data_IF_103380208506
#
_entry.id   IF_103380208506
#
_cell.length_a   1.000
_cell.length_b   1.000
_cell.length_c   1.000
_cell.angle_alpha   90.00
_cell.angle_beta   90.00
_cell.angle_gamma   90.00
#
_symmetry.space_group_name_H-M   'P 1'
#
loop_
_entity.id
_entity.type
_entity.pdbx_description
1 polymer ?
#
# COMPACT_ATOMS: atom_id res chain seq x y z
N UNK A 1 7.74 24.27 -0.50
CA UNK A 1 8.43 24.13 1.15
C UNK A 1 10.39 24.68 1.04
N UNK A 2 10.47 26.06 1.75
CA UNK A 2 11.51 25.86 1.67
C UNK A 2 12.59 26.18 3.34
N UNK A 3 13.72 26.21 3.59
CA UNK A 3 14.23 26.14 4.69
C UNK A 3 13.59 25.96 5.91
N UNK A 4 12.70 24.85 6.19
CA UNK A 4 11.56 24.75 7.28
C UNK A 4 12.41 23.72 8.35
N UNK A 5 12.31 23.13 9.12
CA UNK A 5 11.70 21.90 10.14
C UNK A 5 10.86 21.36 9.96
N UNK A 6 11.04 19.90 9.46
CA UNK A 6 9.67 18.85 8.86
C UNK A 6 9.79 17.53 9.48
N UNK A 7 8.68 17.48 10.68
CA UNK A 7 8.94 16.16 11.46
C UNK A 7 7.99 14.95 10.98
N UNK A 8 8.48 13.75 10.68
CA UNK A 8 7.83 12.31 9.75
C UNK A 8 7.69 11.59 11.33
N UNK A 9 6.31 11.67 11.35
CA UNK A 9 6.01 10.81 12.58
C UNK A 9 5.57 9.23 11.57
N UNK A 10 5.69 8.06 11.80
CA UNK A 10 5.49 7.12 10.88
C UNK A 10 5.73 5.70 12.60
N UNK A 11 5.17 4.27 12.08
CA UNK A 11 5.18 3.78 12.86
C UNK A 11 5.82 2.48 12.55
N UNK A 12 6.89 2.86 11.42
CA UNK A 12 7.33 1.44 10.39
C UNK A 12 8.67 1.64 9.23
N UNK A 13 10.08 1.89 9.56
CA UNK A 13 11.05 2.57 8.49
C UNK A 13 10.81 1.68 7.78
N UNK A 14 10.89 0.58 7.09
CA UNK A 14 10.23 -0.62 5.80
C UNK A 14 8.93 0.79 4.98
N UNK A 15 7.87 1.01 6.09
CA UNK A 15 7.27 1.43 4.98
C UNK A 15 7.22 2.91 4.53
N UNK A 16 8.40 3.61 5.56
CA UNK A 16 8.48 5.20 5.15
C UNK A 16 9.70 4.78 3.74
N UNK A 17 10.76 4.17 4.55
CA UNK A 17 11.66 4.53 3.02
C UNK A 17 11.00 3.61 1.78
N UNK A 18 11.08 2.75 1.66
CA UNK A 18 9.96 2.06 0.37
C UNK A 18 8.84 2.74 -0.40
N UNK A 19 8.14 3.86 0.39
CA UNK A 19 6.70 4.59 -0.52
C UNK A 19 6.76 5.87 -0.25
N UNK A 20 8.11 6.39 0.93
CA UNK A 20 7.95 7.61 1.04
C UNK A 20 9.71 8.46 1.09
N UNK A 21 10.75 7.45 0.43
CA UNK A 21 11.96 7.91 -0.09
C UNK A 21 11.86 9.19 -1.16
N UNK A 22 10.99 9.15 -2.09
CA UNK A 22 11.39 10.25 -3.15
C UNK A 22 10.59 11.66 -2.16
N UNK A 23 9.59 11.53 -1.83
CA UNK A 23 9.33 12.65 -0.76
C UNK A 23 10.01 12.83 0.17
N UNK A 24 10.49 12.41 0.71
CA UNK A 24 11.64 13.01 2.08
C UNK A 24 13.09 13.21 1.56
N UNK A 25 13.40 12.78 0.10
CA UNK A 25 14.67 13.51 -0.84
C UNK A 25 13.63 14.76 -1.17
N UNK A 26 13.06 15.07 -1.80
CA UNK A 26 12.74 16.34 -2.22
C UNK A 26 12.48 17.43 -1.65
N UNK A 27 11.74 16.79 -0.20
CA UNK A 27 11.95 17.58 0.91
C UNK A 27 13.39 18.21 1.40
N UNK A 28 14.29 17.56 1.38
CA UNK A 28 15.73 17.59 1.85
C UNK A 28 16.13 18.23 0.36
N UNK A 29 15.89 17.91 -0.94
CA UNK A 29 16.47 18.90 -1.85
C UNK A 29 16.23 20.30 -1.78
N UNK A 30 14.97 20.70 -1.07
CA UNK A 30 14.08 22.03 -1.29
C UNK A 30 15.16 22.85 0.05
N UNK A 31 15.86 21.71 0.99
CA UNK A 31 16.77 22.38 1.92
C UNK A 31 15.99 22.65 3.03
N UNK A 32 14.97 21.46 3.25
CA UNK A 32 14.42 21.47 4.31
C UNK A 32 15.22 20.72 5.67
N UNK A 33 14.98 20.96 6.79
CA UNK A 33 15.40 19.68 7.64
C UNK A 33 14.42 18.81 8.33
N UNK A 34 14.49 17.49 7.75
CA UNK A 34 13.54 16.59 8.12
C UNK A 34 14.11 15.53 9.27
N UNK A 35 13.61 15.40 9.83
CA UNK A 35 13.13 14.71 10.94
C UNK A 35 12.28 13.70 11.21
N UNK A 36 12.43 12.35 11.38
CA UNK A 36 12.03 11.00 11.37
C UNK A 36 11.58 10.80 12.70
N UNK A 37 10.56 10.30 13.13
CA UNK A 37 10.03 9.63 14.43
C UNK A 37 9.45 8.24 14.40
N UNK A 38 10.17 6.86 14.54
CA UNK A 38 9.64 5.95 14.14
C UNK A 38 10.45 4.68 15.18
N UNK A 39 9.80 3.36 15.43
CA UNK A 39 10.68 2.90 16.03
C UNK A 39 11.89 2.23 14.87
N UNK A 40 13.20 1.85 15.78
CA UNK A 40 13.92 0.93 15.62
C UNK A 40 13.89 0.02 14.53
N UNK A 41 14.77 -0.05 13.22
CA UNK A 41 14.20 -1.38 12.16
C UNK A 41 15.49 -0.61 11.42
N UNK A 42 15.27 -2.00 10.31
CA UNK A 42 17.20 -2.02 9.33
C UNK A 42 17.39 -1.10 8.27
N UNK A 43 15.99 -0.18 8.00
CA UNK A 43 15.98 0.70 7.28
C UNK A 43 16.50 2.53 7.61
N UNK A 44 16.15 2.34 8.98
CA UNK A 44 17.04 3.51 9.69
C UNK A 44 17.99 4.26 9.18
N UNK A 45 19.12 3.52 8.84
CA UNK A 45 20.08 3.75 8.45
C UNK A 45 20.12 4.36 7.31
N UNK A 46 19.51 3.68 6.24
CA UNK A 46 19.17 4.05 4.78
C UNK A 46 18.61 6.07 5.02
N UNK A 47 17.54 5.99 5.41
CA UNK A 47 16.97 7.33 5.69
C UNK A 47 18.25 7.95 6.51
N UNK A 48 18.93 7.79 7.60
CA UNK A 48 19.79 8.72 8.09
C UNK A 48 20.57 9.40 7.00
N UNK A 49 21.13 7.84 6.04
CA UNK A 49 22.02 8.48 5.17
C UNK A 49 21.71 9.40 4.01
N UNK A 50 20.21 9.12 3.49
CA UNK A 50 19.64 10.34 3.23
C UNK A 50 19.99 11.71 3.73
N UNK A 51 20.13 12.03 4.99
CA UNK A 51 20.03 13.27 5.82
C UNK A 51 19.04 13.67 6.63
N UNK A 52 18.33 12.37 6.95
CA UNK A 52 17.19 12.49 7.81
C UNK A 52 17.65 12.50 9.36
N UNK A 53 16.98 13.33 10.44
CA UNK A 53 17.57 13.39 11.88
C UNK A 53 16.39 12.35 12.48
N UNK A 54 17.25 10.93 12.57
CA UNK A 54 16.27 10.21 13.43
C UNK A 54 16.05 9.93 14.41
N UNK A 55 14.67 9.62 15.40
CA UNK A 55 14.28 9.61 16.51
C UNK A 55 13.64 8.47 16.97
N UNK A 56 14.64 7.71 17.90
CA UNK A 56 13.74 6.72 18.18
C UNK A 56 12.61 6.37 18.94
N UNK A 57 11.42 6.40 18.50
CA UNK A 57 10.07 6.17 19.04
C UNK A 57 9.62 5.20 19.25
N UNK A 58 9.50 4.15 19.95
CA UNK A 58 8.40 3.11 19.81
C UNK A 58 7.33 3.17 19.76
N UNK A 59 6.76 2.38 19.24
CA UNK A 59 5.14 2.11 18.61
C UNK A 59 4.95 0.67 18.76
N UNK A 60 3.57 0.34 19.40
CA UNK A 60 2.74 -0.84 19.43
C UNK A 60 2.27 -0.41 18.39
N UNK A 61 2.10 -1.16 17.15
CA UNK A 61 1.50 -0.81 16.31
C UNK A 61 0.45 -1.89 16.28
N UNK A 62 -0.44 -3.15 17.30
CA UNK A 62 -0.90 -4.12 16.86
C UNK A 62 -1.77 -3.83 18.45
N UNK A 63 -1.01 -3.28 19.18
CA UNK A 63 -2.05 -3.61 20.95
C UNK A 63 -2.49 -1.94 21.24
N UNK A 64 -3.82 -2.60 22.06
CA UNK A 64 -5.08 -1.65 21.88
C UNK A 64 -5.26 -0.79 23.39
N UNK A 65 -4.04 -0.89 23.89
CA UNK A 65 -3.62 -0.43 25.06
C UNK A 65 -3.52 0.89 26.08
N UNK A 66 -4.58 1.36 26.51
CA UNK A 66 -4.67 3.26 26.70
C UNK A 66 -3.51 3.52 27.24
N UNK A 67 -2.58 3.20 28.10
CA UNK A 67 -1.56 3.58 29.07
C UNK A 67 -0.14 3.36 27.90
N UNK A 68 -0.10 2.55 27.08
CA UNK A 68 0.74 2.83 26.28
C UNK A 68 0.68 3.45 24.94
N UNK A 69 -0.82 4.01 24.60
CA UNK A 69 -1.30 4.83 23.42
C UNK A 69 -0.97 6.48 24.17
N UNK A 70 -1.50 6.59 25.27
CA UNK A 70 -0.80 7.80 26.11
C UNK A 70 0.69 7.94 26.64
N UNK A 71 1.59 6.91 26.65
CA UNK A 71 3.09 7.19 27.10
C UNK A 71 3.24 7.71 25.66
N UNK A 72 2.88 7.37 23.92
CA UNK A 72 3.08 7.26 22.97
C UNK A 72 2.88 8.63 22.85
N UNK A 73 1.68 9.39 23.04
CA UNK A 73 1.23 10.94 23.11
C UNK A 73 2.19 11.47 23.28
N UNK A 74 2.17 11.62 24.81
CA UNK A 74 3.57 12.20 25.68
C UNK A 74 4.72 12.45 25.44
N UNK A 75 5.25 11.49 24.61
CA UNK A 75 6.67 11.13 24.03
C UNK A 75 6.49 12.59 22.41
N UNK A 76 5.31 12.23 21.84
CA UNK A 76 4.90 13.21 20.73
C UNK A 76 5.24 14.76 20.81
N UNK A 77 4.22 15.20 22.16
CA UNK A 77 4.42 16.21 23.10
C UNK A 77 5.45 16.82 23.62
N UNK A 78 6.72 15.69 23.66
CA UNK A 78 8.14 16.27 23.90
C UNK A 78 8.75 16.35 22.90
N UNK A 79 8.78 15.28 22.25
CA UNK A 79 9.47 15.93 20.77
C UNK A 79 8.68 17.28 20.15
N UNK A 80 7.65 17.51 19.49
CA UNK A 80 7.30 18.63 19.44
C UNK A 80 8.11 19.99 19.95
N UNK A 81 8.03 19.65 21.48
CA UNK A 81 7.94 20.52 21.93
C UNK A 81 10.21 21.11 21.79
N UNK A 82 10.55 20.01 21.52
CA UNK A 82 11.85 19.76 21.55
C UNK A 82 12.40 20.24 20.51
N UNK A 83 12.27 19.74 19.24
CA UNK A 83 12.13 19.82 17.66
C UNK A 83 11.87 21.55 17.29
N UNK A 84 10.43 21.71 17.54
CA UNK A 84 9.64 22.87 16.87
C UNK A 84 9.65 22.59 15.90
N UNK A 85 8.97 21.62 14.99
CA UNK A 85 9.05 22.29 13.35
C UNK A 85 7.73 22.81 13.09
N UNK A 86 8.06 23.57 11.97
CA UNK A 86 7.19 23.95 10.82
C UNK A 86 6.24 23.42 10.65
N UNK A 87 6.13 22.14 10.48
CA UNK A 87 5.33 20.85 9.36
C UNK A 87 5.48 19.30 10.03
N UNK A 88 4.60 18.88 10.92
CA UNK A 88 4.37 17.86 11.32
C UNK A 88 3.45 17.06 10.25
N UNK A 89 3.98 16.04 9.67
CA UNK A 89 3.12 14.57 8.55
C UNK A 89 3.44 13.27 9.56
N UNK A 90 2.13 13.07 9.30
CA UNK A 90 1.86 11.78 10.24
C UNK A 90 1.85 10.63 9.29
N UNK A 91 1.96 8.94 9.18
CA UNK A 91 1.36 8.20 8.71
C UNK A 91 0.72 7.06 9.83
N UNK A 92 -0.24 6.40 8.95
CA UNK A 92 -0.79 4.98 9.43
C UNK A 92 -1.27 5.62 11.49
N UNK A 93 -1.86 4.99 11.54
CA UNK A 93 -3.33 4.59 12.18
C UNK A 93 -2.68 5.42 14.41
N UNK A 94 -1.90 5.00 15.04
CA UNK A 94 -1.35 5.70 15.69
C UNK A 94 -0.27 7.15 15.78
N UNK A 95 0.39 7.03 15.06
CA UNK A 95 0.73 8.56 14.72
C UNK A 95 0.34 9.37 13.64
N UNK A 96 -1.22 9.38 13.50
CA UNK A 96 -1.90 9.73 12.36
C UNK A 96 -2.90 10.80 13.96
N UNK A 97 -3.17 9.87 14.76
CA UNK A 97 -4.13 9.85 16.07
C UNK A 97 -3.62 10.63 16.96
N UNK A 98 -2.52 10.32 17.56
CA UNK A 98 -1.85 10.88 18.59
C UNK A 98 -1.04 11.57 18.47
N UNK A 99 -0.40 11.69 17.24
CA UNK A 99 1.06 13.13 16.64
C UNK A 99 -0.13 13.80 16.36
N UNK A 100 -1.60 13.78 15.84
CA UNK A 100 -2.09 14.92 15.25
C UNK A 100 -2.75 15.35 16.21
N UNK A 101 -3.27 14.79 17.53
CA UNK A 101 -3.28 15.36 18.81
C UNK A 101 -2.32 16.45 19.57
N UNK A 102 -1.19 16.03 19.46
CA UNK A 102 -0.18 16.53 19.77
C UNK A 102 0.13 17.81 19.01
N UNK A 103 0.48 17.62 17.46
CA UNK A 103 0.36 19.01 16.84
C UNK A 103 -0.50 19.91 16.67
N UNK A 104 -1.79 19.43 16.65
CA UNK A 104 -2.92 20.98 17.22
C UNK A 104 -2.76 21.13 18.94
N UNK A 105 -2.73 20.36 20.09
CA UNK A 105 -2.41 21.23 21.31
C UNK A 105 -0.90 22.00 21.32
N UNK A 106 0.06 21.91 20.24
CA UNK A 106 1.04 22.53 19.94
C UNK A 106 0.97 23.67 19.45
N UNK A 107 0.41 23.89 18.54
CA UNK A 107 -0.66 24.85 17.35
C UNK A 107 0.32 24.78 16.54
N UNK A 108 1.06 23.55 16.15
CA UNK A 108 2.02 23.48 15.01
C UNK A 108 1.16 23.43 14.14
N UNK A 109 1.32 23.62 12.56
CA UNK A 109 0.45 23.19 11.62
C UNK A 109 1.28 21.52 11.23
N UNK A 110 0.38 20.29 10.77
CA UNK A 110 0.37 19.37 10.61
C UNK A 110 -0.51 18.84 9.35
N UNK A 111 -0.35 17.65 8.83
CA UNK A 111 -0.93 16.93 7.60
C UNK A 111 -0.93 15.64 8.02
N UNK A 112 -2.25 14.91 8.25
CA UNK A 112 -2.59 13.53 8.33
C UNK A 112 -2.45 12.39 7.20
N UNK A 113 -1.96 11.56 6.80
CA UNK A 113 -1.78 10.76 5.86
C UNK A 113 -2.70 9.18 6.10
N UNK A 114 -3.76 8.92 5.75
CA UNK A 114 -4.70 7.58 5.48
C UNK A 114 -4.50 6.55 4.90
N UNK A 115 -3.25 5.83 4.70
CA UNK A 115 -2.48 4.83 4.33
C UNK A 115 -3.49 3.79 4.26
N UNK A 116 -4.71 3.56 5.17
CA UNK A 116 -5.61 2.55 5.27
C UNK A 116 -6.55 2.86 5.87
N UNK A 117 -7.59 1.96 6.48
CA UNK A 117 -8.54 2.27 7.26
C UNK A 117 -8.16 1.27 8.91
N UNK A 118 -7.03 0.52 8.63
CA UNK A 118 -7.02 -0.66 9.25
C UNK A 118 -7.95 -1.86 9.60
N UNK A 119 -7.92 -2.46 10.48
CA UNK A 119 -8.78 -3.72 11.34
C UNK A 119 -10.17 -2.94 11.75
N UNK A 120 -9.90 -1.78 12.73
CA UNK A 120 -10.64 -0.81 13.22
C UNK A 120 -11.68 -0.72 12.89
N UNK A 121 -11.59 -0.66 11.37
CA UNK A 121 -13.14 -0.17 10.59
C UNK A 121 -13.61 -1.17 9.98
N UNK A 122 -13.36 -2.55 9.97
CA UNK A 122 -13.99 -3.54 9.32
C UNK A 122 -15.73 -4.25 10.21
N UNK A 123 -15.20 -4.00 11.29
CA UNK A 123 -16.60 -4.14 11.95
C UNK A 123 -17.35 -2.95 12.77
N UNK A 124 -17.99 -2.86 12.74
CA UNK A 124 -19.25 -2.50 13.74
C UNK A 124 -19.54 -2.29 15.20
N UNK A 125 -18.36 -2.09 15.92
CA UNK A 125 -17.93 -2.18 17.56
C UNK A 125 -17.40 -1.02 18.23
N UNK A 126 -17.35 -1.50 19.24
CA UNK A 126 -16.91 0.16 20.30
C UNK A 126 -15.27 0.29 19.85
N UNK A 127 -14.39 -0.11 19.37
CA UNK A 127 -13.23 -0.26 18.83
C UNK A 127 -13.28 0.96 17.75
N UNK A 128 -14.46 0.54 16.56
CA UNK A 128 -14.50 1.38 15.67
C UNK A 128 -14.99 2.83 16.08
N UNK A 129 -15.59 2.95 17.02
CA UNK A 129 -16.40 4.35 17.91
C UNK A 129 -15.32 5.04 18.48
N UNK A 130 -14.24 4.48 19.17
CA UNK A 130 -13.18 5.19 19.91
C UNK A 130 -12.25 5.57 18.54
N UNK A 131 -11.82 4.66 17.82
CA UNK A 131 -10.91 5.03 17.15
C UNK A 131 -11.75 6.18 15.80
N UNK A 132 -12.60 6.44 15.56
CA UNK A 132 -13.37 7.64 14.44
C UNK A 132 -13.43 8.70 15.65
N UNK A 133 -13.87 8.79 16.76
CA UNK A 133 -13.58 9.87 17.93
C UNK A 133 -12.17 9.94 17.93
N UNK A 134 -11.54 9.21 18.19
CA UNK A 134 -9.77 9.89 18.26
C UNK A 134 -9.46 10.65 16.77
N UNK A 135 -9.91 9.92 15.73
CA UNK A 135 -9.26 10.49 14.33
C UNK A 135 -10.54 11.99 14.98
N UNK A 136 -11.44 11.72 14.82
CA UNK A 136 -11.94 13.49 14.79
C UNK A 136 -11.39 14.07 15.60
N UNK A 137 -10.66 14.07 17.02
CA UNK A 137 -9.86 14.94 17.49
C UNK A 137 -8.64 15.59 16.88
N UNK A 138 -8.16 14.38 16.50
CA UNK A 138 -6.59 14.66 15.41
C UNK A 138 -6.58 15.28 14.53
N UNK A 139 -7.62 14.92 13.76
CA UNK A 139 -8.36 15.60 12.14
C UNK A 139 -8.99 16.80 12.19
N UNK A 140 -8.96 17.65 13.58
CA UNK A 140 -9.80 18.93 13.64
C UNK A 140 -8.83 20.29 13.19
N UNK A 141 -8.19 20.39 13.31
CA UNK A 141 -7.21 21.26 13.00
C UNK A 141 -6.34 21.15 11.72
N UNK A 142 -5.98 19.36 11.29
CA UNK A 142 -5.11 19.26 10.47
C UNK A 142 -5.11 20.68 9.37
N UNK A 143 -3.94 20.95 8.71
CA UNK A 143 -4.08 21.60 7.38
C UNK A 143 -4.79 20.75 6.27
N UNK A 144 -4.27 19.73 6.14
CA UNK A 144 -4.98 18.21 4.84
C UNK A 144 -5.06 17.39 5.51
N UNK A 145 -5.59 16.42 5.15
CA UNK A 145 -5.84 14.90 5.40
C UNK A 145 -5.20 14.44 3.91
N UNK A 146 -4.46 13.59 3.20
CA UNK A 146 -4.50 12.87 2.22
C UNK A 146 -5.23 11.16 2.42
N UNK A 147 -5.24 11.02 1.50
CA UNK A 147 -5.87 9.23 1.48
C UNK A 147 -5.39 9.04 0.08
N UNK A 148 -5.32 7.66 -0.03
CA UNK A 148 -4.44 6.51 -0.78
C UNK A 148 -5.78 5.87 -1.99
N UNK A 149 -7.03 6.35 -1.50
CA UNK A 149 -8.03 6.48 -2.56
C UNK A 149 -9.50 6.89 -1.76
N UNK A 150 -10.15 7.31 -2.87
CA UNK A 150 -11.59 7.32 -2.75
C UNK A 150 -12.33 6.96 -1.91
N UNK A 151 -12.60 5.79 -1.70
CA UNK A 151 -13.21 5.11 -0.65
C UNK A 151 -13.13 4.89 1.10
N UNK A 152 -11.32 4.90 1.28
CA UNK A 152 -10.99 5.29 2.39
C UNK A 152 -11.53 7.22 3.03
N UNK A 153 -11.42 7.97 1.77
CA UNK A 153 -12.22 9.33 1.82
C UNK A 153 -13.52 9.27 2.78
N UNK A 154 -14.61 8.41 1.65
CA UNK A 154 -15.52 8.49 1.78
C UNK A 154 -15.79 7.87 3.44
N UNK A 155 -15.54 7.33 3.70
CA UNK A 155 -15.83 6.51 5.04
C UNK A 155 -15.30 7.62 6.40
N UNK A 156 -14.58 8.24 5.81
CA UNK A 156 -14.08 9.85 6.91
C UNK A 156 -15.07 10.79 6.87
N UNK A 157 -15.51 11.01 5.73
CA UNK A 157 -16.53 12.10 5.54
C UNK A 157 -18.21 11.61 6.31
N UNK A 158 -18.02 10.60 5.61
CA UNK A 158 -19.85 9.64 6.52
C UNK A 158 -19.93 9.45 7.79
N UNK A 159 -18.37 8.79 8.39
CA UNK A 159 -18.38 9.43 9.95
C UNK A 159 -18.37 10.70 10.22
N UNK A 160 -18.61 11.73 9.51
CA UNK A 160 -17.98 12.82 9.76
C UNK A 160 -16.78 13.56 10.83
N UNK A 161 -15.98 12.48 10.37
CA UNK A 161 -14.54 13.14 10.67
C UNK A 161 -13.62 13.93 10.28
N UNK A 162 -14.20 14.55 9.13
CA UNK A 162 -13.57 15.43 8.20
C UNK A 162 -14.58 15.90 7.16
N UNK A 163 -14.31 17.08 6.86
CA UNK A 163 -14.88 17.90 5.50
C UNK A 163 -14.19 17.57 4.71
N UNK A 164 -14.76 17.48 3.32
CA UNK A 164 -14.36 17.02 2.27
C UNK A 164 -13.45 18.16 1.81
N UNK A 165 -13.52 19.52 1.95
CA UNK A 165 -12.54 20.63 1.71
C UNK A 165 -11.18 20.60 2.52
N UNK A 166 -11.13 19.62 3.15
CA UNK A 166 -9.74 19.79 3.57
C UNK A 166 -8.93 18.18 3.47
N UNK A 167 -9.67 17.50 2.42
CA UNK A 167 -9.28 16.24 2.15
C UNK A 167 -8.49 16.79 0.39
N UNK A 168 -7.34 15.46 0.62
CA UNK A 168 -6.83 15.51 -0.89
C UNK A 168 -6.66 14.04 -1.31
N UNK A 169 -6.96 13.39 -1.93
CA UNK A 169 -6.99 11.96 -2.42
C UNK A 169 -5.77 12.03 -3.29
N UNK A 170 -4.78 11.40 -3.36
CA UNK A 170 -3.07 10.98 -3.72
C UNK A 170 -3.68 9.17 -4.67
N UNK A 171 -3.11 9.13 -5.48
CA UNK A 171 -2.94 7.34 -5.92
C UNK A 171 -1.98 6.77 -5.45
N UNK A 172 -1.88 6.11 -3.95
CA UNK A 172 -1.34 6.04 -3.39
C UNK A 172 0.21 6.59 -3.11
N UNK A 173 1.12 6.19 -2.91
CA UNK A 173 2.82 6.87 -2.74
C UNK A 173 3.28 6.87 -4.23
N UNK A 174 2.33 6.42 -5.14
CA UNK A 174 2.99 6.31 -6.85
C UNK A 174 3.87 5.21 -6.96
N UNK A 175 4.09 5.05 -8.33
CA UNK A 175 5.23 3.87 -8.74
C UNK A 175 5.99 4.68 -9.31
N UNK A 176 7.71 4.15 -9.29
CA UNK A 176 8.99 4.72 -9.60
C UNK A 176 9.04 4.11 -10.56
N UNK A 177 8.88 4.97 -12.19
CA UNK A 177 8.84 4.24 -13.34
C UNK A 177 9.87 3.63 -14.18
N UNK A 178 11.50 4.59 -13.25
CA UNK A 178 12.70 4.24 -13.01
C UNK A 178 13.54 3.17 -12.57
N UNK A 179 12.72 2.53 -11.32
CA UNK A 179 12.90 1.63 -10.17
C UNK A 179 12.28 0.15 -10.75
N UNK A 180 10.94 0.94 -11.60
CA UNK A 180 10.37 -0.52 -12.07
C UNK A 180 9.71 -0.03 -13.71
N UNK A 181 11.02 -0.01 -14.64
CA UNK A 181 10.96 -0.05 -15.92
C UNK A 181 10.28 -0.94 -16.55
N UNK A 182 9.80 -0.79 -17.92
CA UNK A 182 8.61 -2.07 -18.83
C UNK A 182 9.47 -2.89 -19.34
N UNK A 183 9.42 -4.02 -19.24
CA UNK A 183 10.43 -5.26 -19.57
C UNK A 183 9.23 -6.14 -20.80
N UNK A 184 10.11 -6.79 -21.36
CA UNK A 184 9.75 -7.19 -22.61
C UNK A 184 8.29 -8.59 -22.34
N UNK A 185 7.07 -8.58 -22.65
CA UNK A 185 6.21 -9.56 -22.12
C UNK A 185 7.44 -10.87 -22.54
N UNK A 186 6.92 -11.62 -21.58
CA UNK A 186 7.22 -13.39 -22.00
C UNK A 186 6.92 -13.99 -22.81
N UNK A 187 7.79 -14.73 -23.24
CA UNK A 187 8.01 -15.54 -24.68
C UNK A 187 7.08 -16.26 -24.80
N UNK A 188 5.84 -16.92 -26.16
CA UNK A 188 5.07 -17.28 -26.03
C UNK A 188 5.16 -18.65 -25.96
N UNK A 189 4.07 -19.05 -24.92
CA UNK A 189 4.44 -20.33 -23.97
C UNK A 189 2.80 -20.66 -23.56
N UNK A 190 2.39 -22.28 -23.88
CA UNK A 190 1.48 -23.01 -23.16
C UNK A 190 1.53 -22.94 -21.61
N UNK A 191 2.43 -22.65 -20.91
CA UNK A 191 2.81 -22.50 -19.58
C UNK A 191 2.25 -21.32 -19.11
N UNK A 192 1.13 -20.56 -18.93
CA UNK A 192 0.77 -19.15 -18.24
C UNK A 192 1.05 -19.07 -17.14
N UNK A 193 1.79 -17.79 -16.99
CA UNK A 193 2.51 -17.94 -15.36
C UNK A 193 1.39 -17.11 -14.21
N UNK A 194 0.75 -17.43 -13.61
CA UNK A 194 0.36 -16.15 -12.91
C UNK A 194 0.96 -15.96 -11.67
N UNK A 195 1.05 -14.72 -10.98
CA UNK A 195 2.01 -14.26 -10.10
C UNK A 195 0.98 -13.70 -9.12
N UNK A 196 0.95 -13.99 -7.40
CA UNK A 196 0.79 -13.30 -6.26
C UNK A 196 2.04 -12.55 -5.61
N UNK A 197 1.76 -11.12 -4.83
CA UNK A 197 2.95 -10.92 -4.44
C UNK A 197 2.47 -10.46 -3.49
N UNK A 198 2.50 -10.73 -2.30
CA UNK A 198 2.35 -10.32 -0.54
C UNK A 198 1.58 -11.08 0.32
N UNK A 199 1.63 -10.74 1.48
CA UNK A 199 1.38 -11.69 2.91
C UNK A 199 0.04 -12.77 2.22
N UNK A 200 0.98 -14.15 2.81
CA UNK A 200 -0.02 -14.83 2.21
C UNK A 200 -1.33 -14.85 3.98
N UNK A 201 -2.23 -14.48 4.01
CA UNK A 201 -3.29 -14.55 4.39
C UNK A 201 -4.54 -14.11 3.97
N UNK A 202 -5.85 -14.46 4.96
CA UNK A 202 -6.59 -14.43 4.25
C UNK A 202 -7.66 -12.73 3.17
N UNK A 203 -6.73 -12.15 4.44
CA UNK A 203 -7.22 -10.72 3.90
C UNK A 203 -6.87 -10.09 2.49
N UNK A 204 -5.96 -11.05 1.90
CA UNK A 204 -5.19 -10.99 0.74
C UNK A 204 -5.64 -11.90 -0.92
N UNK A 205 -7.32 -12.37 -0.22
CA UNK A 205 -7.92 -13.33 -0.92
C UNK A 205 -6.83 -14.63 -1.43
N UNK A 206 -6.40 -15.21 -1.06
CA UNK A 206 -5.31 -16.31 -0.78
C UNK A 206 -6.40 -17.22 -1.30
N UNK A 207 -7.57 -17.50 -0.17
CA UNK A 207 -8.12 -18.81 -0.07
C UNK A 207 -8.63 -18.88 -2.09
N UNK A 208 -9.66 -17.88 -2.19
CA UNK A 208 -9.89 -17.46 -3.48
C UNK A 208 -8.94 -17.85 -4.16
N UNK A 209 -7.78 -17.39 -4.28
CA UNK A 209 -6.85 -17.97 -5.03
C UNK A 209 -6.18 -19.47 -5.52
N UNK A 210 -6.35 -20.02 -3.81
CA UNK A 210 -5.83 -21.25 -4.10
C UNK A 210 -6.76 -22.12 -4.53
N UNK A 211 -8.47 -21.92 -4.39
CA UNK A 211 -9.47 -22.57 -5.01
C UNK A 211 -9.55 -22.50 -6.32
N UNK A 212 -9.51 -21.66 -7.01
CA UNK A 212 -9.26 -21.26 -8.83
C UNK A 212 -8.30 -21.89 -9.18
N UNK A 213 -6.79 -21.87 -8.61
CA UNK A 213 -5.57 -22.81 -8.73
C UNK A 213 -5.83 -24.13 -9.33
N UNK A 214 -6.55 -24.40 -8.13
CA UNK A 214 -7.18 -26.31 -7.93
C UNK A 214 -7.89 -26.24 -9.27
N UNK A 215 -8.91 -25.55 -9.27
CA UNK A 215 -9.58 -25.76 -10.75
C UNK A 215 -9.13 -25.46 -11.36
N UNK A 216 -8.46 -24.78 -12.30
CA UNK A 216 -7.35 -23.98 -13.45
C UNK A 216 -6.73 -25.44 -13.61
N UNK A 217 -6.33 -25.68 -12.35
CA UNK A 217 -4.92 -27.02 -12.85
C UNK A 217 -5.75 -28.32 -13.25
N UNK A 218 -6.85 -28.33 -13.11
CA UNK A 218 -7.49 -30.00 -13.95
C UNK A 218 -7.95 -29.42 -15.39
N UNK A 219 -7.84 -28.46 -15.71
CA UNK A 219 -8.23 -28.07 -17.55
C UNK A 219 -7.05 -27.99 -18.09
N UNK A 220 -6.53 -26.60 -17.20
CA UNK A 220 -4.47 -26.39 -17.81
C UNK A 220 -3.74 -26.44 -16.85
N UNK A 221 -3.49 -28.54 -17.16
CA UNK A 221 -2.31 -28.36 -16.30
C UNK A 221 -0.92 -27.97 -16.16
N UNK A 222 -0.74 -27.26 -17.39
CA UNK A 222 0.31 -26.44 -17.85
C UNK A 222 0.57 -25.03 -16.92
N UNK A 223 -0.78 -24.68 -16.33
CA UNK A 223 -0.50 -23.14 -16.01
C UNK A 223 0.31 -23.23 -14.64
N UNK A 224 0.67 -21.97 -14.01
CA UNK A 224 1.59 -22.52 -12.95
C UNK A 224 1.22 -20.71 -12.23
N UNK A 225 1.56 -21.19 -11.01
CA UNK A 225 1.16 -20.09 -10.15
C UNK A 225 1.87 -19.73 -9.01
N UNK A 226 2.65 -18.90 -9.22
CA UNK A 226 3.99 -18.29 -8.08
C UNK A 226 3.74 -17.68 -7.41
N UNK A 227 3.91 -17.95 -5.39
CA UNK A 227 3.15 -17.37 -4.34
C UNK A 227 4.69 -16.88 -4.14
N UNK A 228 4.60 -15.28 -3.59
CA UNK A 228 5.93 -14.81 -3.61
C UNK A 228 5.10 -13.51 -1.92
N UNK A 229 5.89 -13.98 -1.03
CA UNK A 229 6.09 -13.19 -0.25
C UNK A 229 5.69 -14.01 1.59
N UNK A 230 5.72 -13.27 2.61
CA UNK A 230 5.61 -14.18 4.06
C UNK A 230 4.12 -14.84 4.64
N UNK A 231 4.31 -16.10 4.38
CA UNK A 231 3.13 -16.61 5.45
C UNK A 231 2.40 -15.86 6.27
N UNK A 232 1.46 -16.07 7.18
CA UNK A 232 1.17 -16.78 8.38
C UNK A 232 1.22 -17.40 8.85
N UNK A 233 0.95 -17.68 10.18
CA UNK A 233 1.15 -19.20 10.75
C UNK A 233 0.19 -20.27 10.35
N UNK A 234 -0.83 -20.36 10.24
CA UNK A 234 -2.45 -20.58 9.89
C UNK A 234 -2.09 -21.32 8.74
N UNK A 235 -1.13 -20.48 7.32
CA UNK A 235 -0.94 -21.04 6.22
C UNK A 235 0.11 -22.35 5.75
N UNK A 236 0.63 -22.60 6.98
CA UNK A 236 1.76 -23.59 6.59
C UNK A 236 2.07 -24.39 5.94
N UNK A 237 0.69 -25.59 6.87
CA UNK A 237 0.42 -26.87 6.40
C UNK A 237 -0.18 -26.63 5.06
N UNK A 238 -1.49 -25.47 4.65
CA UNK A 238 -1.90 -25.68 3.60
C UNK A 238 -0.84 -25.33 2.34
N UNK A 239 -0.32 -24.55 2.72
CA UNK A 239 0.95 -24.38 1.60
C UNK A 239 1.75 -25.32 1.23
N UNK A 240 2.21 -26.53 2.23
CA UNK A 240 3.37 -27.46 1.86
C UNK A 240 2.10 -28.72 1.23
N UNK A 241 0.66 -28.69 1.52
CA UNK A 241 -0.04 -29.60 0.44
C UNK A 241 -0.26 -29.45 -0.84
N UNK A 242 -0.61 -27.74 -0.84
CA UNK A 242 -0.29 -27.15 -2.25
C UNK A 242 0.84 -27.63 -2.89
N UNK A 243 1.61 -27.05 -2.62
CA UNK A 243 3.61 -27.37 -3.08
C UNK A 243 3.57 -28.84 -3.57
N UNK A 244 3.06 -29.83 -2.46
CA UNK A 244 3.26 -30.87 -2.67
C UNK A 244 2.45 -31.41 -3.42
N UNK A 245 1.34 -31.18 -4.17
CA UNK A 245 0.41 -31.40 -4.88
C UNK A 245 0.47 -30.73 -6.04
N UNK A 246 1.54 -29.83 -6.36
CA UNK A 246 2.00 -29.18 -7.55
C UNK A 246 0.93 -28.12 -8.25
N UNK A 247 0.18 -27.78 -7.16
CA UNK A 247 -0.74 -26.78 -7.24
C UNK A 247 0.06 -25.19 -7.80
N UNK A 248 0.71 -24.76 -6.35
CA UNK A 248 1.33 -23.77 -6.51
C UNK A 248 2.78 -23.93 -6.28
N UNK A 249 3.88 -22.85 -6.78
CA UNK A 249 5.14 -22.51 -5.98
C UNK A 249 5.43 -21.62 -4.92
N UNK A 250 5.63 -22.22 -4.24
CA UNK A 250 5.88 -20.82 -2.96
C UNK A 250 7.32 -20.58 -2.50
N UNK A 251 7.59 -19.16 -2.96
CA UNK A 251 9.36 -18.53 -2.82
C UNK A 251 9.52 -18.05 -1.03
N UNK A 252 8.23 -17.67 -0.41
CA UNK A 252 8.50 -17.12 0.96
C UNK A 252 8.89 -15.55 0.71
N UNK A 253 9.40 -14.92 1.41
CA UNK A 253 9.71 -13.22 1.41
C UNK A 253 10.70 -13.20 0.59
N UNK A 254 11.16 -11.90 -0.60
CA UNK A 254 12.00 -12.03 -1.45
C UNK A 254 11.81 -10.24 -1.10
N UNK A 255 13.41 -9.67 -1.06
CA UNK A 255 13.44 -8.69 -1.15
C UNK A 255 13.41 -7.77 -2.28
N UNK A 256 13.68 -8.41 -3.73
CA UNK A 256 13.86 -8.43 -4.77
C UNK A 256 12.26 -9.21 -5.49
N UNK A 257 11.24 -8.23 -5.96
CA UNK A 257 10.27 -9.21 -6.63
C UNK A 257 10.37 -8.88 -8.08
N UNK A 258 11.18 -8.17 -8.55
CA UNK A 258 11.42 -7.57 -10.42
C UNK A 258 11.25 -8.63 -10.89
N UNK A 259 12.68 -9.93 -10.68
CA UNK A 259 12.84 -11.69 -11.29
C UNK A 259 11.43 -11.91 -11.51
N UNK A 260 10.18 -11.85 -10.17
CA UNK A 260 9.48 -12.56 -10.58
C UNK A 260 8.18 -11.83 -11.12
N UNK A 261 8.09 -11.22 -11.11
CA UNK A 261 7.34 -9.84 -12.20
C UNK A 261 7.72 -9.91 -13.60
N UNK A 262 9.37 -9.99 -13.90
CA UNK A 262 9.83 -10.22 -15.54
C UNK A 262 9.08 -11.41 -15.73
N UNK A 263 8.86 -12.77 -15.51
CA UNK A 263 8.72 -14.15 -15.63
C UNK A 263 6.96 -14.20 -15.49
N UNK A 264 6.36 -13.74 -15.00
CA UNK A 264 4.74 -13.97 -14.82
C UNK A 264 3.98 -12.91 -16.14
N UNK A 265 3.07 -14.22 -16.62
CA UNK A 265 2.22 -13.64 -17.86
C UNK A 265 1.19 -12.96 -17.05
N UNK A 266 0.38 -12.55 -15.93
CA UNK A 266 -0.07 -12.17 -15.59
C UNK A 266 0.22 -11.88 -14.03
N UNK A 267 0.04 -10.73 -13.21
CA UNK A 267 -0.13 -10.62 -11.73
C UNK A 267 -1.48 -11.03 -11.07
N UNK A 268 -2.24 -11.32 -9.88
CA UNK A 268 -3.50 -11.76 -9.46
C UNK A 268 -3.71 -11.33 -8.18
N UNK A 269 -4.38 -10.57 -7.70
CA UNK A 269 -3.99 -9.91 -6.51
C UNK A 269 -5.84 -10.15 -5.59
N UNK A 270 -6.53 -10.98 -5.29
CA UNK A 270 -8.12 -10.87 -5.08
C UNK A 270 -8.24 -10.53 -3.49
N UNK A 271 -7.59 -9.01 -3.29
CA UNK A 271 -7.58 -8.71 -2.32
C UNK A 271 -9.15 -8.13 -1.38
N UNK A 272 -8.65 -8.26 -0.18
CA UNK A 272 -10.73 -7.71 0.10
C UNK A 272 -10.10 -6.27 1.21
N UNK A 273 -8.86 -5.64 1.22
CA UNK A 273 -9.13 -4.36 1.90
C UNK A 273 -7.66 -3.90 1.06
N UNK A 274 -7.86 -2.60 0.95
CA UNK A 274 -6.32 -1.93 0.31
C UNK A 274 -6.31 -1.14 0.70
N UNK A 275 -5.67 0.13 0.88
CA UNK A 275 -5.04 1.59 0.70
C UNK A 275 -4.80 2.01 -0.59
N UNK A 276 -3.65 1.40 -1.19
CA UNK A 276 -3.19 1.25 -2.26
C UNK A 276 -2.52 0.12 -2.41
N UNK A 277 -2.66 -0.77 -3.59
CA UNK A 277 -2.04 -2.23 -3.77
C UNK A 277 -1.23 -1.49 -4.44
N UNK A 278 0.32 -1.43 -3.87
CA UNK A 278 1.40 -1.07 -4.57
C UNK A 278 2.09 -2.06 -5.76
N UNK A 279 1.39 -3.93 -5.05
CA UNK A 279 1.87 -4.92 -6.03
C UNK A 279 1.93 -4.74 -7.37
N UNK A 280 0.44 -4.15 -7.24
CA UNK A 280 -0.55 -3.95 -8.87
C UNK A 280 0.62 -2.49 -9.36
N UNK A 281 0.85 -1.76 -8.55
CA UNK A 281 1.20 -0.49 -9.61
C UNK A 281 2.82 -1.23 -9.85
N UNK A 282 3.56 -1.89 -9.16
CA UNK A 282 4.87 -2.50 -9.64
C UNK A 282 4.75 -3.25 -10.71
N UNK A 283 4.11 -4.38 -10.97
CA UNK A 283 3.33 -5.26 -12.01
C UNK A 283 2.99 -4.36 -12.95
N UNK A 284 2.26 -3.51 -13.20
CA UNK A 284 1.82 -2.76 -14.30
C UNK A 284 2.74 -2.00 -14.52
N UNK A 285 3.82 -1.78 -13.46
CA UNK A 285 5.22 -0.64 -14.29
C UNK A 285 5.58 -0.90 -15.33
N UNK A 286 5.81 -2.55 -14.47
CA UNK A 286 6.71 -3.64 -15.73
C UNK A 286 5.96 -3.77 -16.70
N UNK A 287 4.90 -3.65 -17.35
CA UNK A 287 3.89 -4.19 -18.77
C UNK A 287 3.11 -5.47 -17.90
N UNK A 288 2.27 -5.89 -16.93
CA UNK A 288 1.73 -6.97 -16.75
C UNK A 288 0.40 -6.90 -16.63
N UNK A 289 -0.11 -7.40 -17.27
CA UNK A 289 -1.68 -7.64 -17.02
C UNK A 289 -2.10 -7.74 -15.68
N UNK A 290 -3.14 -7.24 -15.10
CA UNK A 290 -3.56 -7.32 -13.91
C UNK A 290 -4.84 -7.70 -13.55
N UNK A 291 -5.21 -9.06 -12.60
CA UNK A 291 -6.17 -9.39 -12.16
C UNK A 291 -6.56 -9.00 -10.66
N UNK A 292 -7.63 -8.22 -10.60
CA UNK A 292 -7.17 -7.70 -8.82
C UNK A 292 -9.21 -7.85 -8.86
N UNK A 293 -9.17 -7.33 -7.19
CA UNK A 293 -10.77 -7.20 -6.87
C UNK A 293 -11.10 -5.59 -7.42
N UNK A 294 -12.69 -5.71 -7.62
CA UNK A 294 -13.58 -4.47 -7.42
C UNK A 294 -13.80 -4.00 -5.83
N UNK A 295 -12.56 -3.08 -5.69
CA UNK A 295 -12.34 -3.02 -3.68
C UNK A 295 -11.79 -1.17 -3.94
N UNK A 296 -12.01 -0.66 -3.67
CA UNK A 296 -11.07 0.49 -3.27
C UNK A 296 -9.18 0.30 -2.97
N UNK A 297 -8.60 0.90 -3.69
CA UNK A 297 -7.08 0.67 -3.91
C UNK A 297 -6.25 -0.22 -4.81
N UNK A 298 -7.47 -1.29 -5.25
CA UNK A 298 -6.91 -2.28 -6.03
C UNK A 298 -7.98 -1.53 -7.78
N UNK A 299 -8.67 -1.48 -7.28
CA UNK A 299 -9.59 -0.76 -9.01
C UNK A 299 -9.24 0.40 -9.70
N UNK A 300 -8.98 1.23 -9.19
CA UNK A 300 -8.06 2.01 -9.65
C UNK A 300 -7.06 2.02 -10.39
N UNK A 301 -6.13 1.11 -10.19
CA UNK A 301 -4.64 0.22 -11.04
C UNK A 301 -5.58 0.05 -12.68
N UNK A 302 -6.54 -0.63 -12.56
CA UNK A 302 -7.17 -1.74 -13.59
C UNK A 302 -8.78 -0.89 -14.14
N UNK A 303 -8.53 -0.74 -15.48
CA UNK A 303 -9.32 -0.53 -16.53
C UNK A 303 -9.91 -1.59 -17.02
N UNK A 304 -10.82 -2.39 -16.53
CA UNK A 304 -11.64 -3.59 -16.96
C UNK A 304 -11.67 -3.63 -18.35
N UNK A 305 -11.11 -4.78 -18.79
CA UNK A 305 -10.99 -5.50 -19.98
C UNK A 305 -9.87 -4.99 -21.32
N UNK A 306 -9.28 -3.51 -20.39
CA UNK A 306 -8.15 -3.35 -21.39
C UNK A 306 -7.25 -3.79 -20.87
N UNK A 307 -6.63 -3.59 -19.82
CA UNK A 307 -4.90 -3.66 -18.80
C UNK A 307 -5.19 -4.90 -17.80
N UNK A 308 -6.19 -5.39 -17.83
CA UNK A 308 -6.69 -6.42 -16.80
C UNK A 308 -7.78 -6.41 -16.80
N UNK A 309 -8.49 -7.28 -15.29
CA UNK A 309 -10.18 -7.70 -15.07
C UNK A 309 -10.08 -7.46 -13.73
N UNK A 310 -11.16 -7.08 -13.62
CA UNK A 310 -12.10 -6.78 -12.20
C UNK A 310 -13.42 -7.90 -11.89
N UNK A 311 -12.52 -8.34 -10.19
CA UNK A 311 -13.88 -9.92 -10.10
C UNK A 311 -14.03 -8.99 -8.34
N UNK A 312 -15.07 -9.70 -8.22
CA UNK A 312 -15.70 -9.28 -6.61
C UNK A 312 -14.86 -9.77 -5.60
N UNK A 313 -14.59 -9.20 -4.43
CA UNK A 313 -13.61 -9.84 -3.52
C UNK A 313 -14.70 -10.85 -2.76
N UNK A 314 -14.31 -11.73 -2.53
CA UNK A 314 -14.69 -13.27 -2.11
C UNK A 314 -15.29 -14.26 -2.94
N UNK A 315 -14.75 -13.71 -4.13
CA UNK A 315 -15.74 -14.38 -5.25
C UNK A 315 -14.70 -15.18 -5.77
N UNK A 316 -14.51 -16.89 -5.46
CA UNK A 316 -13.79 -17.88 -6.13
C UNK A 316 -14.46 -17.82 -7.80
N UNK A 317 -15.74 -17.60 -8.11
CA UNK A 317 -15.80 -17.94 -9.37
C UNK A 317 -15.67 -17.17 -10.47
N UNK A 318 -15.97 -16.08 -10.35
CA UNK A 318 -15.61 -14.88 -10.81
C UNK A 318 -14.05 -15.02 -11.22
N UNK A 319 -13.51 -14.89 -10.14
CA UNK A 319 -11.52 -14.98 -10.26
C UNK A 319 -11.82 -16.04 -11.04
N UNK A 320 -12.29 -17.74 -11.29
CA UNK A 320 -11.54 -18.60 -11.88
C UNK A 320 -12.21 -18.43 -13.46
N UNK A 321 -12.96 -17.24 -13.32
CA UNK A 321 -13.68 -17.30 -14.90
C UNK A 321 -13.19 -15.81 -15.69
N UNK A 322 -12.23 -14.83 -14.65
CA UNK A 322 -11.87 -14.02 -15.00
C UNK A 322 -10.24 -14.85 -15.23
N UNK A 323 -9.60 -15.72 -14.99
CA UNK A 323 -8.20 -16.28 -14.97
C UNK A 323 -8.55 -17.09 -16.23
N UNK A 324 -9.67 -17.65 -16.80
CA UNK A 324 -9.66 -18.51 -17.64
C UNK A 324 -9.80 -17.73 -19.10
N UNK A 325 -10.52 -17.15 -18.91
CA UNK A 325 -10.69 -15.85 -20.17
C UNK A 325 -9.16 -15.15 -20.43
N UNK A 326 -8.50 -15.11 -19.71
CA UNK A 326 -6.97 -14.58 -19.67
C UNK A 326 -6.27 -15.60 -20.51
N UNK A 327 -6.49 -16.46 -19.56
CA UNK A 327 -5.42 -17.90 -20.58
C UNK A 327 -6.28 -18.17 -22.16
N UNK A 328 -7.44 -18.06 -22.50
CA UNK A 328 -7.96 -18.27 -23.60
C UNK A 328 -7.62 -16.95 -24.80
N UNK A 329 -7.31 -16.01 -24.04
CA UNK A 329 -6.63 -14.96 -25.32
C UNK A 329 -5.21 -15.06 -26.06
N UNK A 330 -5.06 -14.72 -27.16
CA UNK A 330 -4.20 -14.64 -28.05
C UNK A 330 -2.59 -14.32 -26.83
N UNK A 331 -1.67 -14.87 -27.78
CA UNK A 331 -0.30 -13.93 -27.22
C UNK A 331 -0.39 -12.29 -27.37
N UNK A 332 -0.43 -12.03 -28.07
CA UNK A 332 -0.89 -10.67 -28.63
C UNK A 332 -1.39 -9.90 -27.99
N UNK A 333 -2.70 -10.32 -27.58
CA UNK A 333 -3.77 -9.59 -26.70
C UNK A 333 -3.28 -9.72 -25.28
N UNK A 334 -3.01 -10.61 -24.63
CA UNK A 334 -1.92 -10.45 -23.65
C UNK A 334 -0.89 -9.41 -23.36
N UNK A 335 -0.47 -9.49 -24.46
CA UNK A 335 1.25 -8.90 -24.23
C UNK A 335 0.55 -7.14 -24.45
N UNK A 336 -0.47 -6.73 -25.54
CA UNK A 336 -1.09 -5.40 -25.92
C UNK A 336 -1.55 -5.16 -24.17
N UNK A 337 -2.56 -6.45 -23.51
CA UNK A 337 -2.91 -6.03 -22.55
C UNK A 337 -1.77 -5.17 -21.45
N UNK A 338 -0.56 -5.72 -21.07
CA UNK A 338 0.51 -5.63 -20.85
C UNK A 338 1.18 -4.53 -20.62
N UNK A 339 1.05 -3.71 -21.99
CA UNK A 339 1.47 -2.11 -22.63
C UNK A 339 0.62 -1.39 -22.29
N UNK A 340 -0.22 -1.34 -22.02
CA UNK A 340 -2.04 -0.79 -21.72
C UNK A 340 -1.66 -0.47 -19.96
N UNK A 341 -0.99 -1.70 -19.50
CA UNK A 341 -1.18 -1.82 -17.83
C UNK A 341 0.29 -0.55 -17.64
N UNK A 342 1.56 -0.62 -18.52
CA UNK A 342 2.05 0.45 -18.19
C UNK A 342 1.81 1.61 -18.36
N UNK A 343 0.88 1.96 -19.48
CA UNK A 343 0.73 3.29 -19.82
C UNK A 343 -0.49 3.55 -18.82
N UNK A 344 -1.23 3.09 -18.04
CA UNK A 344 -2.02 3.47 -16.92
C UNK A 344 -1.60 4.03 -15.53
N UNK A 345 0.01 3.23 -15.41
CA UNK A 345 0.89 3.34 -14.12
C UNK A 345 1.54 5.01 -14.72
N UNK A 346 1.59 5.37 -15.54
CA UNK A 346 2.43 6.36 -16.66
C UNK A 346 1.89 7.51 -16.41
N UNK A 347 0.39 7.21 -17.03
CA UNK A 347 -1.02 8.42 -16.81
C UNK A 347 -1.44 8.54 -15.19
N UNK A 348 -0.91 8.04 -14.59
CA UNK A 348 -1.89 8.11 -13.60
C UNK A 348 -1.28 8.20 -11.69
N UNK A 349 -0.22 7.37 -11.94
CA UNK A 349 0.50 6.42 -10.68
C UNK A 349 2.31 7.02 -10.79
N UNK A 350 2.23 8.13 -11.25
CA UNK A 350 3.75 8.74 -11.94
C UNK A 350 4.32 8.91 -9.64
N UNK A 351 5.57 8.23 -9.40
CA UNK A 351 5.69 9.07 -8.29
C UNK A 351 5.90 10.44 -8.33
N UNK A 352 6.40 11.09 -9.44
CA UNK A 352 6.88 12.28 -9.45
C UNK A 352 5.81 13.35 -9.08
N UNK A 353 4.33 13.25 -9.85
CA UNK A 353 3.60 13.66 -9.73
C UNK A 353 2.89 13.67 -8.86
N UNK A 354 2.61 12.94 -7.74
CA UNK A 354 1.67 12.34 -6.69
C UNK A 354 3.17 13.01 -5.32
N UNK A 355 4.70 13.41 -5.67
CA UNK A 355 5.26 13.61 -4.61
C UNK A 355 4.91 15.55 -4.89
N UNK A 356 4.85 16.13 -6.62
CA UNK A 356 4.93 17.57 -6.50
C UNK A 356 3.10 17.63 -5.80
N UNK A 357 2.26 17.19 -6.03
CA UNK A 357 0.92 17.61 -5.78
C UNK A 357 0.78 17.56 -4.00
N UNK A 358 2.03 17.02 -4.00
CA UNK A 358 1.71 16.41 -1.89
C UNK A 358 2.29 17.77 -1.57
N UNK A 359 3.59 17.86 -1.93
CA UNK A 359 4.24 18.87 -1.64
C UNK A 359 3.63 20.50 -1.66
N UNK A 360 2.54 20.72 -3.14
CA UNK A 360 2.12 21.63 -3.52
C UNK A 360 0.73 21.83 -2.74
N UNK A 361 0.17 20.78 -2.21
CA UNK A 361 -1.09 20.51 -0.99
C UNK A 361 -0.43 21.68 0.48
N UNK A 362 1.18 20.93 0.91
CA UNK A 362 1.62 21.17 2.16
C UNK A 362 2.10 23.23 2.14
N UNK A 363 2.27 23.32 1.29
CA UNK A 363 2.55 24.57 1.08
C UNK A 363 1.84 25.35 1.34
#
# INVERSE_FOLDING_TARGET
>A
MKNKKILILANLDVGLYKFRKALIKELIDQGNEVYISLPKGMLVQNLKEMGCHFIETPVDRRGINPATDFKLMMRYFNILGKIKPDLVITYTIKPNIYGGIAARFKRIPYAVNITGLGTAFQNENMIKKLVVFLYKLSCKKAKTIFFENEGNKQVFIENNIIKESRSCTLPGAGIDLDEYKMTPYPEESRNIRFLFIGRVMKEKGVEELFKAAKNIKKIYPEVSFDIVGPMEDDYKERIQSLVRNGIIYYYGYQEDVKPFIKKCDCFVLPSYHEGMANTLLECGAMGRPLITSRIHGCMEAVRDGENGYLVDAKDVKGLEEKMVEFIELSYEEKKQMGEKSRKVMEERFDKRDVVDRTILTLD
#
